data_IF_941060757553
#
_entry.id   IF_941060757553
#
_cell.length_a   1.000
_cell.length_b   1.000
_cell.length_c   1.000
_cell.angle_alpha   90.00
_cell.angle_beta   90.00
_cell.angle_gamma   90.00
#
_symmetry.space_group_name_H-M   'P 1'
#
loop_
_entity.id
_entity.type
_entity.pdbx_description
1 polymer ?
#
# COMPACT_ATOMS: atom_id res chain seq x y z
N UNK A 1 11.67 9.52 -13.10
CA UNK A 1 10.74 8.94 -13.26
C UNK A 1 9.53 10.53 -12.73
N UNK A 2 8.93 9.97 -13.17
CA UNK A 2 7.79 11.28 -12.72
C UNK A 2 6.58 10.96 -12.13
N UNK A 3 5.57 10.93 -11.09
CA UNK A 3 4.12 10.60 -10.44
C UNK A 3 3.24 11.83 -10.45
N UNK A 4 2.16 11.64 -11.84
CA UNK A 4 1.29 12.63 -11.35
C UNK A 4 0.22 12.15 -11.36
N UNK A 5 -0.65 13.36 -10.02
CA UNK A 5 -1.90 13.43 -9.94
C UNK A 5 -2.75 14.42 -9.89
N UNK A 6 -3.79 14.24 -10.74
CA UNK A 6 -4.57 15.36 -11.30
C UNK A 6 -3.58 16.69 -11.58
N UNK A 7 -2.68 16.72 -12.21
CA UNK A 7 -1.70 17.37 -13.26
C UNK A 7 -1.15 18.03 -12.21
N UNK A 8 -1.00 17.72 -10.89
CA UNK A 8 -0.38 17.67 -9.77
C UNK A 8 1.17 17.09 -10.06
N UNK A 9 2.38 17.51 -9.98
CA UNK A 9 3.58 16.41 -9.63
C UNK A 9 3.63 15.84 -8.08
N UNK A 10 3.67 14.92 -7.99
CA UNK A 10 3.83 13.83 -6.59
C UNK A 10 5.02 14.01 -6.12
N UNK A 11 5.88 13.29 -7.58
CA UNK A 11 7.24 12.58 -7.27
C UNK A 11 7.99 12.53 -8.39
N UNK A 12 9.19 13.06 -7.82
CA UNK A 12 10.31 12.74 -9.00
C UNK A 12 11.58 12.41 -8.03
N UNK A 13 12.03 11.28 -9.12
CA UNK A 13 13.22 10.34 -9.13
C UNK A 13 13.49 9.67 -9.54
N UNK A 14 14.22 8.22 -8.61
CA UNK A 14 14.20 6.60 -10.12
C UNK A 14 13.05 5.97 -9.15
N UNK A 15 12.81 4.73 -9.33
CA UNK A 15 12.11 3.95 -9.26
C UNK A 15 12.33 2.98 -7.92
N UNK A 16 13.74 3.09 -7.74
CA UNK A 16 13.93 2.36 -6.70
C UNK A 16 13.89 3.29 -4.93
N UNK A 17 14.18 4.89 -4.97
CA UNK A 17 13.58 5.79 -4.35
C UNK A 17 12.29 5.74 -4.64
N UNK A 18 11.41 5.58 -5.29
CA UNK A 18 9.99 5.35 -5.56
C UNK A 18 9.27 4.38 -4.44
N UNK A 19 9.77 3.03 -4.73
CA UNK A 19 9.60 1.94 -3.86
C UNK A 19 9.72 1.78 -2.09
N UNK A 20 10.73 2.55 -2.02
CA UNK A 20 11.40 2.92 -0.90
C UNK A 20 10.13 3.52 0.17
N UNK A 21 9.81 4.84 -0.64
CA UNK A 21 8.70 5.45 -0.03
C UNK A 21 7.37 4.10 0.76
N UNK A 22 7.33 3.46 0.25
CA UNK A 22 5.93 2.60 0.87
C UNK A 22 6.93 1.10 1.62
N UNK A 23 8.10 1.53 2.09
CA UNK A 23 8.58 0.43 2.72
C UNK A 23 8.13 0.61 4.10
N UNK A 24 8.11 -0.52 5.36
CA UNK A 24 7.18 -0.78 6.14
C UNK A 24 5.43 -0.27 6.41
N UNK A 25 5.68 -0.25 4.88
CA UNK A 25 3.81 0.08 5.02
C UNK A 25 3.06 -0.97 4.05
N UNK A 26 3.46 -2.15 3.58
CA UNK A 26 2.95 -3.05 2.62
C UNK A 26 3.17 -4.03 3.47
N UNK A 27 1.72 -4.63 4.01
CA UNK A 27 1.33 -6.02 4.69
C UNK A 27 0.68 -6.91 3.64
N UNK A 28 0.52 -8.36 4.20
CA UNK A 28 -0.27 -9.24 3.48
C UNK A 28 -0.60 -10.47 5.07
N UNK A 29 -1.89 -10.27 4.43
CA UNK A 29 -2.56 -11.82 5.38
C UNK A 29 -3.39 -12.53 4.43
N UNK A 30 -3.15 -13.92 5.26
CA UNK A 30 -4.41 -14.70 4.72
C UNK A 30 -5.73 -15.10 5.75
N UNK A 31 -6.75 -14.52 5.16
CA UNK A 31 -7.88 -14.17 6.17
C UNK A 31 -8.76 -15.19 5.26
N UNK A 32 -9.48 -15.97 6.41
CA UNK A 32 -10.80 -16.88 6.39
C UNK A 32 -12.22 -15.95 5.18
N UNK A 33 -12.98 -16.31 5.13
CA UNK A 33 -14.01 -15.38 4.29
C UNK A 33 -14.87 -14.47 5.57
N UNK A 34 -14.82 -14.87 6.43
CA UNK A 34 -16.09 -14.24 7.49
C UNK A 34 -14.97 -13.04 7.89
N UNK A 35 -13.46 -13.22 7.90
CA UNK A 35 -12.96 -11.95 8.43
C UNK A 35 -12.51 -11.37 7.33
N UNK A 36 -12.45 -11.79 6.07
CA UNK A 36 -12.30 -10.51 4.53
C UNK A 36 -13.47 -9.84 4.82
N UNK A 37 -14.69 -10.53 4.42
CA UNK A 37 -15.82 -9.66 4.36
C UNK A 37 -15.87 -8.82 5.85
N UNK A 38 -15.57 -8.71 6.77
CA UNK A 38 -15.36 -8.07 7.70
C UNK A 38 -14.13 -7.17 8.13
N UNK A 39 -13.44 -6.38 7.30
CA UNK A 39 -12.41 -5.90 7.20
C UNK A 39 -12.40 -5.18 5.84
N UNK A 40 -12.72 -5.79 5.29
CA UNK A 40 -12.18 -5.33 3.68
C UNK A 40 -13.07 -3.88 3.05
N UNK A 41 -13.51 -3.00 3.87
CA UNK A 41 -14.11 -2.09 3.68
C UNK A 41 -13.48 -0.95 4.62
N UNK A 42 -12.47 -1.88 6.07
CA UNK A 42 -11.11 -0.66 6.61
C UNK A 42 -9.58 -0.77 6.34
N UNK A 43 -9.69 -2.12 5.14
CA UNK A 43 -8.07 -2.02 4.80
C UNK A 43 -8.06 -0.92 3.28
N UNK A 44 -6.99 -0.58 3.40
CA UNK A 44 -6.75 0.51 2.11
C UNK A 44 -5.86 -0.97 1.29
N UNK A 45 -6.92 -1.25 0.70
CA UNK A 45 -6.96 -2.64 0.06
C UNK A 45 -6.06 -2.24 -1.65
N UNK A 46 -4.73 -3.29 -1.72
CA UNK A 46 -4.49 -3.19 -2.87
C UNK A 46 -4.38 -4.11 -3.84
N UNK A 47 -4.46 -5.40 -3.40
CA UNK A 47 -5.09 -6.59 -4.12
C UNK A 47 -5.73 -7.72 -2.97
N UNK A 48 -6.09 -8.52 -3.88
CA UNK A 48 -7.00 -9.87 -2.82
C UNK A 48 -7.19 -11.34 -3.76
N UNK A 49 -6.37 -11.94 -3.50
CA UNK A 49 -6.63 -13.29 -4.35
C UNK A 49 -6.90 -14.59 -3.32
N UNK A 50 -8.00 -15.08 -3.87
CA UNK A 50 -9.05 -16.40 -3.45
C UNK A 50 -7.77 -17.41 -3.94
N UNK A 51 -7.44 -18.19 -2.71
CA UNK A 51 -6.36 -19.36 -2.43
C UNK A 51 -7.01 -20.49 -1.66
N UNK A 52 -6.82 -21.44 -1.96
CA UNK A 52 -7.27 -22.93 -0.86
C UNK A 52 -7.19 -22.78 0.40
N UNK A 53 -6.38 -21.90 1.03
CA UNK A 53 -6.52 -21.27 2.61
C UNK A 53 -7.39 -20.45 3.02
N UNK A 54 -7.70 -20.03 1.94
CA UNK A 54 -8.43 -18.32 2.28
C UNK A 54 -8.24 -17.26 1.21
N UNK A 55 -8.39 -15.91 1.77
CA UNK A 55 -8.02 -15.08 0.68
C UNK A 55 -7.04 -14.53 1.01
N UNK A 56 -5.87 -14.55 0.36
CA UNK A 56 -4.82 -13.45 0.46
C UNK A 56 -4.76 -12.01 0.08
N UNK A 57 -4.93 -11.24 1.05
CA UNK A 57 -4.87 -9.62 0.73
C UNK A 57 -3.40 -9.32 1.02
N UNK A 58 -3.62 -8.31 0.13
CA UNK A 58 -2.31 -7.07 0.26
C UNK A 58 -3.03 -5.84 0.33
N UNK A 59 -2.07 -5.06 1.32
CA UNK A 59 -2.70 -3.42 1.71
C UNK A 59 -1.99 -2.71 2.10
N UNK A 60 -2.37 -1.57 2.13
CA UNK A 60 -1.30 -0.57 3.38
C UNK A 60 -1.84 -0.20 4.70
N UNK A 61 -0.75 0.05 5.21
CA UNK A 61 -1.24 0.36 6.96
C UNK A 61 0.08 1.21 7.46
N UNK A 62 -0.06 1.58 8.67
CA UNK A 62 0.75 2.41 9.37
C UNK A 62 0.67 1.15 10.75
N UNK A 63 -0.55 1.35 10.84
CA UNK A 63 -0.39 -0.37 11.87
C UNK A 63 -1.77 -1.39 11.35
N UNK A 64 -1.03 -2.16 10.97
CA UNK A 64 -1.70 -3.13 10.44
C UNK A 64 -2.48 -4.40 11.32
N UNK A 65 -3.26 -5.13 10.94
CA UNK A 65 -4.22 -6.39 11.39
C UNK A 65 -3.00 -7.31 12.19
N UNK A 66 -3.69 -7.82 13.58
CA UNK A 66 -2.25 -9.18 13.51
C UNK A 66 -2.42 -9.98 12.78
N UNK A 67 -3.22 -10.79 11.75
CA UNK A 67 -2.39 -11.44 11.31
C UNK A 67 -2.02 -11.55 9.94
N UNK A 68 -1.26 -10.25 9.75
CA UNK A 68 -0.58 -9.48 8.76
C UNK A 68 1.15 -9.64 9.09
N UNK A 69 1.27 -9.99 7.52
CA UNK A 69 2.95 -10.07 7.66
C UNK A 69 4.01 -8.84 7.10
N UNK A 70 4.50 -8.15 7.40
CA UNK A 70 5.32 -7.13 6.98
C UNK A 70 6.13 -7.67 5.27
N UNK A 71 5.83 -7.44 4.13
CA UNK A 71 6.71 -7.53 2.85
C UNK A 71 7.23 -6.07 2.31
N UNK A 72 8.12 -6.66 1.59
CA UNK A 72 8.92 -6.14 0.98
C UNK A 72 7.70 -5.24 -0.50
N UNK A 73 7.91 -3.85 -0.23
CA UNK A 73 6.80 -3.07 -1.38
C UNK A 73 7.75 -3.17 -3.04
N UNK A 74 6.71 -2.99 -4.20
CA UNK A 74 6.74 -3.24 -5.47
C UNK A 74 6.78 -2.05 -5.65
N UNK A 75 7.35 -1.47 -6.38
CA UNK A 75 6.85 0.03 -7.83
C UNK A 75 5.40 0.15 -7.60
N UNK A 76 4.57 -1.29 -7.65
CA UNK A 76 2.69 -0.94 -8.03
C UNK A 76 2.28 -0.23 -6.58
N UNK A 77 3.28 -0.84 -5.60
CA UNK A 77 2.73 -0.65 -3.79
C UNK A 77 2.86 0.70 -3.59
N UNK A 78 4.06 1.49 -4.36
CA UNK A 78 4.45 2.64 -4.06
C UNK A 78 3.83 3.62 -4.74
N UNK A 79 3.42 3.41 -5.84
CA UNK A 79 2.29 3.85 -6.83
C UNK A 79 1.25 4.63 -6.40
N UNK A 80 0.27 3.35 -5.65
CA UNK A 80 -0.83 3.18 -5.15
C UNK A 80 -0.64 4.17 -3.43
N UNK A 81 0.78 4.08 -2.72
CA UNK A 81 0.56 5.14 -1.62
C UNK A 81 1.36 6.29 -2.06
N UNK A 82 1.45 6.52 -3.37
CA UNK A 82 1.39 7.72 -3.54
C UNK A 82 0.18 8.45 -4.01
N UNK A 83 -0.22 7.79 -4.81
CA UNK A 83 -2.02 8.54 -5.32
C UNK A 83 -3.18 8.49 -4.15
N UNK A 84 -2.77 7.81 -2.93
CA UNK A 84 -3.63 7.58 -1.90
C UNK A 84 -2.97 8.82 -0.38
N UNK A 85 -1.83 8.57 -0.64
CA UNK A 85 -1.16 9.62 0.50
C UNK A 85 -0.36 10.38 -0.15
N UNK A 86 -0.28 10.86 -0.82
CA UNK A 86 0.92 11.61 -1.49
C UNK A 86 0.89 13.27 -0.95
N UNK A 87 -0.47 13.62 -0.57
CA UNK A 87 -0.30 14.87 0.37
C UNK A 87 0.36 14.79 1.82
N UNK A 88 0.57 13.67 2.26
CA UNK A 88 1.44 13.50 3.38
C UNK A 88 2.92 13.38 3.42
N UNK A 89 3.36 12.69 2.01
CA UNK A 89 4.74 13.25 1.18
C UNK A 89 5.05 14.42 1.10
N UNK A 90 3.96 15.14 0.15
CA UNK A 90 4.13 16.50 -0.02
C UNK A 90 4.90 17.56 1.29
N UNK A 91 4.29 17.62 2.61
CA UNK A 91 3.90 17.97 3.70
C UNK A 91 5.13 17.57 4.73
N UNK A 92 5.78 16.33 4.38
CA UNK A 92 7.40 16.01 5.05
C UNK A 92 8.30 15.78 4.28
N UNK A 93 8.30 16.81 2.99
CA UNK A 93 9.32 16.93 1.61
C UNK A 93 9.82 18.45 1.41
N UNK A 94 8.77 19.64 2.04
CA UNK A 94 8.87 20.70 1.89
C UNK A 94 9.21 21.42 3.49
N UNK A 95 9.91 21.03 4.38
CA UNK A 95 10.67 21.46 5.29
C UNK A 95 12.67 21.35 5.13
#
# INVERSE_FOLDING_TARGET
>A
MAVLNHGKLLYTGTPIEMRDLACDKVWEALLPDPRFEALERDLDMITHVRVPDGIRVRFLATDPIPEARAVAPTLEDAYLYLLRHGDEYKQSNMA
#
